data_IF_922697801029
#
_entry.id   IF_922697801029
#
_cell.length_a   1.000
_cell.length_b   1.000
_cell.length_c   1.000
_cell.angle_alpha   90.00
_cell.angle_beta   90.00
_cell.angle_gamma   90.00
#
_symmetry.space_group_name_H-M   'P 1'
#
loop_
_entity.id
_entity.type
_entity.pdbx_description
1 polymer ?
#
# COMPACT_ATOMS: atom_id res chain seq x y z
N UNK A 1 -2.66 -2.29 9.20
CA UNK A 1 -4.33 -2.56 9.24
C UNK A 1 -4.21 -3.84 8.92
N UNK A 2 -3.97 -4.34 8.52
CA UNK A 2 -4.21 -6.18 7.83
C UNK A 2 -3.97 -7.03 8.89
N UNK A 3 -2.65 -6.93 9.22
CA UNK A 3 -2.06 -7.66 9.94
C UNK A 3 -2.81 -7.67 10.95
N UNK A 4 -2.62 -6.34 11.78
CA UNK A 4 -3.70 -6.19 12.98
C UNK A 4 -5.67 -7.01 13.05
N UNK A 5 -5.82 -6.65 11.71
CA UNK A 5 -7.28 -7.52 11.55
C UNK A 5 -7.08 -8.93 11.56
N UNK A 6 -5.98 -9.32 10.98
CA UNK A 6 -6.20 -10.92 11.13
C UNK A 6 -5.79 -11.42 12.11
N UNK A 7 -4.76 -10.79 13.10
CA UNK A 7 -4.79 -11.00 14.60
C UNK A 7 -6.10 -11.08 15.61
N UNK A 8 -7.52 -9.67 14.88
CA UNK A 8 -7.91 -9.21 16.02
C UNK A 8 -9.38 -10.10 15.54
N UNK A 9 -8.89 -10.52 14.71
CA UNK A 9 -10.66 -11.30 13.87
C UNK A 9 -10.47 -12.51 13.74
N UNK A 10 -9.42 -13.45 13.84
CA UNK A 10 -9.30 -14.22 13.90
C UNK A 10 -8.36 -15.28 14.92
N UNK A 11 -8.06 -14.41 15.28
CA UNK A 11 -6.85 -14.80 16.74
C UNK A 11 -5.39 -15.46 15.94
N UNK A 12 -5.25 -15.20 14.97
CA UNK A 12 -3.60 -15.80 14.56
C UNK A 12 -2.59 -15.25 14.79
N UNK A 13 -1.54 -16.05 15.17
CA UNK A 13 -0.20 -15.69 15.36
C UNK A 13 0.24 -14.31 14.39
N UNK A 14 1.08 -13.37 14.92
CA UNK A 14 1.78 -12.47 14.30
C UNK A 14 2.36 -13.10 12.95
N UNK A 15 3.00 -14.55 13.22
CA UNK A 15 3.55 -15.15 12.09
C UNK A 15 2.78 -15.59 10.64
N UNK A 16 0.93 -15.99 11.76
CA UNK A 16 0.40 -16.72 10.24
C UNK A 16 -0.10 -15.01 9.59
N UNK A 17 0.22 -13.99 10.36
CA UNK A 17 -1.21 -12.88 9.82
C UNK A 17 0.41 -12.02 8.98
N UNK A 18 1.40 -12.42 8.92
CA UNK A 18 2.57 -11.53 8.55
C UNK A 18 2.56 -12.84 6.97
N UNK A 19 2.97 -13.77 7.25
CA UNK A 19 2.95 -14.68 6.02
C UNK A 19 1.40 -14.26 5.00
N UNK A 20 0.20 -14.35 5.70
CA UNK A 20 -0.70 -13.67 4.86
C UNK A 20 -0.55 -12.30 4.01
N UNK A 21 -0.42 -11.39 4.80
CA UNK A 21 0.55 -10.06 4.08
C UNK A 21 1.48 -9.98 3.55
N UNK A 22 2.84 -10.83 3.40
CA UNK A 22 3.28 -11.15 2.73
C UNK A 22 2.86 -11.49 1.42
N UNK A 23 2.83 -12.75 1.20
CA UNK A 23 1.94 -13.15 0.33
C UNK A 23 0.78 -12.21 -1.04
N UNK A 24 0.13 -11.94 -0.20
CA UNK A 24 -1.24 -10.19 -0.43
C UNK A 24 0.13 -9.28 -1.02
N UNK A 25 0.83 -9.02 -0.29
CA UNK A 25 1.86 -7.88 -1.08
C UNK A 25 2.91 -8.36 -2.30
N UNK A 26 3.41 -9.73 -2.32
CA UNK A 26 3.80 -10.16 -3.14
C UNK A 26 2.87 -10.18 -4.76
N UNK A 27 1.26 -10.82 -4.10
CA UNK A 27 0.69 -10.68 -5.62
C UNK A 27 0.12 -9.49 -5.87
N UNK A 28 0.21 -8.24 -5.50
CA UNK A 28 0.09 -6.91 -5.62
C UNK A 28 1.07 -6.66 -6.73
N UNK A 29 2.24 -6.88 -6.99
CA UNK A 29 3.58 -6.75 -7.40
C UNK A 29 3.41 -7.79 -8.57
N UNK A 30 3.14 -9.17 -8.61
CA UNK A 30 3.49 -9.86 -9.32
C UNK A 30 1.94 -10.05 -10.37
N UNK A 31 0.89 -9.93 -9.89
CA UNK A 31 -0.23 -9.38 -10.95
C UNK A 31 -0.07 -8.03 -11.63
N UNK A 32 0.41 -7.35 -11.10
CA UNK A 32 0.61 -5.84 -11.78
C UNK A 32 1.25 -5.95 -13.40
N UNK A 33 2.54 -7.16 -13.40
CA UNK A 33 3.03 -7.27 -14.79
C UNK A 33 1.98 -7.81 -15.33
N UNK A 34 0.98 -9.10 -14.90
CA UNK A 34 0.26 -9.63 -15.52
C UNK A 34 -1.11 -8.67 -16.11
N UNK A 35 -1.60 -7.10 -15.15
CA UNK A 35 -1.93 -6.51 -15.67
C UNK A 35 -1.23 -6.00 -16.45
N UNK A 36 -0.36 -5.56 -16.48
CA UNK A 36 0.44 -4.75 -17.79
C UNK A 36 0.83 -5.50 -18.95
N UNK A 37 0.83 -6.79 -18.61
CA UNK A 37 1.24 -7.48 -20.06
C UNK A 37 -0.64 -7.55 -20.87
N UNK A 38 -1.68 -7.44 -19.80
CA UNK A 38 -3.22 -7.35 -20.89
C UNK A 38 -3.08 -6.23 -21.16
N UNK A 39 -2.89 -5.46 -20.68
CA UNK A 39 -3.35 -4.46 -21.05
C UNK A 39 -2.07 -3.63 -22.67
N UNK A 40 -0.79 -4.12 -22.58
CA UNK A 40 -0.01 -4.10 -23.44
C UNK A 40 -0.94 -5.03 -25.07
N UNK A 41 -1.25 -6.05 -24.35
CA UNK A 41 -1.61 -6.89 -25.61
C UNK A 41 -2.84 -6.32 -26.27
N UNK A 42 -4.04 -6.04 -25.68
CA UNK A 42 -4.67 -5.54 -25.84
C UNK A 42 -5.27 -3.90 -26.23
N UNK A 43 -3.70 -3.64 -26.11
CA UNK A 43 -3.77 -1.64 -26.22
C UNK A 43 -5.31 -1.03 -25.60
N UNK A 44 -5.55 -1.73 -24.84
CA UNK A 44 -7.00 -1.24 -23.98
C UNK A 44 -6.68 -1.00 -22.44
N UNK A 45 -5.70 -0.06 -22.06
CA UNK A 45 -5.99 0.52 -20.91
C UNK A 45 -6.50 0.77 -20.11
N UNK A 46 -7.75 1.69 -20.71
CA UNK A 46 -8.68 2.53 -20.27
C UNK A 46 -9.44 0.88 -19.44
N UNK A 47 -9.68 0.00 -20.17
CA UNK A 47 -10.67 -0.90 -19.93
C UNK A 47 -10.12 -1.79 -19.05
N UNK A 48 -9.24 -2.41 -19.24
CA UNK A 48 -8.29 -2.82 -17.72
C UNK A 48 -8.62 -2.01 -16.38
N UNK A 49 -8.20 -0.83 -16.77
CA UNK A 49 -7.91 0.20 -15.30
C UNK A 49 -9.56 -0.28 -14.94
N UNK A 50 -10.71 0.13 -15.51
CA UNK A 50 -12.21 -0.13 -15.26
C UNK A 50 -12.15 -1.66 -14.83
N UNK A 51 -11.75 -2.54 -14.87
CA UNK A 51 -11.82 -4.26 -14.74
C UNK A 51 -11.38 -4.26 -13.26
N UNK A 52 -10.15 -3.53 -13.14
CA UNK A 52 -9.31 -3.65 -12.16
C UNK A 52 -10.24 -3.06 -10.67
N UNK A 53 -10.57 -1.38 -11.05
CA UNK A 53 -11.41 -0.96 -9.76
C UNK A 53 -12.17 -1.87 -9.67
N UNK A 54 -12.99 -2.41 -10.27
CA UNK A 54 -14.10 -3.23 -10.25
C UNK A 54 -13.83 -4.55 -9.04
N UNK A 55 -12.96 -5.18 -10.02
CA UNK A 55 -12.19 -6.00 -8.97
C UNK A 55 -11.72 -5.59 -7.71
N UNK A 56 -11.38 -5.16 -7.65
CA UNK A 56 -10.66 -4.10 -5.62
C UNK A 56 -11.90 -4.04 -5.07
N UNK A 57 -12.85 -3.25 -5.73
CA UNK A 57 -14.52 -2.83 -5.25
C UNK A 57 -15.06 -4.46 -4.45
N UNK A 58 -15.36 -5.14 -5.58
CA UNK A 58 -15.43 -6.82 -4.85
C UNK A 58 -15.04 -7.19 -3.73
N UNK A 59 -13.62 -6.60 -4.26
CA UNK A 59 -13.12 -7.65 -2.56
C UNK A 59 -12.90 -6.73 -1.64
N UNK A 60 -12.92 -5.88 -1.35
CA UNK A 60 -13.33 -4.91 -1.06
C UNK A 60 -14.94 -5.00 0.39
N UNK A 61 -15.55 -5.19 -0.42
CA UNK A 61 -17.18 -5.45 -0.60
C UNK A 61 -17.07 -6.67 0.28
N UNK A 62 -16.67 -7.93 -0.10
CA UNK A 62 -16.38 -9.09 0.52
C UNK A 62 -15.99 -9.13 1.73
N UNK A 63 -14.58 -8.18 2.19
CA UNK A 63 -14.31 -7.84 3.05
C UNK A 63 -15.30 -6.84 4.31
N UNK A 64 -16.21 -6.27 3.93
CA UNK A 64 -16.89 -5.11 4.36
C UNK A 64 -18.17 -5.90 5.54
N UNK A 65 -17.96 -7.26 4.72
CA UNK A 65 -19.08 -8.16 5.39
C UNK A 65 -19.19 -8.20 7.12
N UNK A 66 -19.54 -7.97 7.99
CA UNK A 66 -19.30 -8.21 9.33
C UNK A 66 -19.86 -9.37 10.08
N UNK A 67 -19.21 -10.71 9.03
CA UNK A 67 -19.30 -11.95 9.44
C UNK A 67 -18.19 -12.02 11.02
N UNK A 68 -18.83 -12.56 11.94
CA UNK A 68 -17.88 -12.81 13.23
C UNK A 68 -17.29 -14.33 12.99
N UNK A 69 -15.91 -14.41 12.94
CA UNK A 69 -15.00 -15.81 12.95
C UNK A 69 -15.67 -16.60 14.39
N UNK A 70 -16.06 -17.52 14.24
CA UNK A 70 -16.46 -18.81 15.61
C UNK A 70 -15.47 -19.73 14.77
N UNK A 71 -15.10 -20.71 15.74
CA UNK A 71 -14.61 -22.04 15.96
C UNK A 71 -15.36 -22.94 14.82
N UNK A 72 -16.56 -23.35 14.67
CA UNK A 72 -17.21 -23.37 13.41
C UNK A 72 -17.20 -22.72 12.14
N UNK A 73 -16.48 -22.04 11.74
CA UNK A 73 -16.96 -20.89 10.93
C UNK A 73 -15.46 -19.93 10.35
N UNK A 74 -14.20 -20.45 11.06
CA UNK A 74 -13.16 -20.28 10.49
C UNK A 74 -12.38 -20.04 9.41
N UNK A 75 -12.57 -21.73 9.40
CA UNK A 75 -11.74 -22.12 8.11
C UNK A 75 -12.45 -21.59 6.80
N UNK A 76 -13.79 -21.58 6.75
CA UNK A 76 -13.92 -21.29 5.46
C UNK A 76 -14.35 -19.16 5.32
N UNK A 77 -14.41 -19.00 6.62
CA UNK A 77 -14.19 -17.10 6.45
C UNK A 77 -12.91 -16.58 6.38
N UNK A 78 -12.11 -17.41 6.89
CA UNK A 78 -10.31 -17.23 6.58
C UNK A 78 -10.22 -17.43 4.94
N UNK A 79 -10.68 -18.20 4.08
CA UNK A 79 -10.67 -19.12 2.81
C UNK A 79 -11.32 -17.55 2.18
N UNK A 80 -12.35 -17.22 2.31
CA UNK A 80 -13.04 -16.10 1.87
C UNK A 80 -12.22 -14.79 2.06
N UNK A 81 -11.64 -14.55 3.32
CA UNK A 81 -10.90 -13.13 3.39
C UNK A 81 -9.67 -13.16 2.53
N UNK A 82 -9.01 -14.77 2.48
CA UNK A 82 -7.66 -14.86 1.76
C UNK A 82 -8.31 -14.69 0.06
N UNK A 83 -9.37 -15.06 -0.30
CA UNK A 83 -9.89 -14.86 -2.29
C UNK A 83 -10.09 -13.35 -1.57
N UNK A 84 -10.69 -12.86 -0.72
CA UNK A 84 -10.91 -11.52 -0.85
C UNK A 84 -9.84 -10.76 -0.93
N UNK A 85 -8.73 -10.67 -0.46
CA UNK A 85 -7.68 -10.41 -0.60
C UNK A 85 -6.98 -10.29 -1.95
N UNK A 86 -6.95 -11.60 -2.62
CA UNK A 86 -6.66 -12.43 -3.70
C UNK A 86 -7.24 -10.98 -4.76
N UNK A 87 -8.49 -11.25 -4.70
CA UNK A 87 -9.67 -10.15 -5.57
C UNK A 87 -8.64 -8.56 -6.05
N UNK A 88 -8.63 -8.19 -4.72
CA UNK A 88 -7.98 -6.62 -4.26
C UNK A 88 -6.38 -6.65 -4.76
N UNK A 89 -5.73 -7.76 -4.82
CA UNK A 89 -4.15 -7.64 -5.37
C UNK A 89 -4.29 -7.61 -6.85
N UNK A 90 -5.14 -8.77 -7.10
CA UNK A 90 -5.63 -8.89 -8.78
C UNK A 90 -6.29 -7.78 -9.14
N UNK A 91 -6.64 -6.80 -8.51
CA UNK A 91 -7.49 -5.52 -9.34
C UNK A 91 -6.38 -4.46 -9.38
N UNK A 92 -5.90 -4.49 -7.77
CA UNK A 92 -4.80 -3.48 -8.41
C UNK A 92 -3.31 -3.34 -9.05
N UNK A 93 -3.42 -4.71 -9.54
CA UNK A 93 -2.33 -5.16 -10.36
C UNK A 93 -2.88 -4.75 -12.20
N UNK A 94 -4.75 -4.90 -11.91
CA UNK A 94 -4.19 -4.52 -13.20
C UNK A 94 -5.25 -3.03 -13.27
N UNK A 95 -4.89 -2.00 -11.84
CA UNK A 95 -5.25 -0.40 -12.27
C UNK A 95 -3.54 0.00 -12.43
N UNK A 96 -2.76 -0.20 -11.27
CA UNK A 96 -1.61 0.54 -10.43
C UNK A 96 -0.73 0.75 -11.75
N UNK A 97 -0.33 0.40 -12.39
CA UNK A 97 0.84 0.03 -13.27
C UNK A 97 0.35 0.58 -14.99
N UNK A 98 -1.13 0.23 -15.31
CA UNK A 98 -1.90 0.86 -16.58
C UNK A 98 -1.92 2.46 -16.00
N UNK A 99 -2.45 2.89 -14.63
CA UNK A 99 -3.00 4.12 -14.54
C UNK A 99 -1.24 5.10 -15.11
N UNK A 100 -0.33 4.43 -14.32
CA UNK A 100 0.98 5.11 -14.54
C UNK A 100 1.58 5.27 -16.17
N UNK A 101 0.36 4.13 -16.71
CA UNK A 101 0.98 3.96 -18.60
C UNK A 101 0.16 5.55 -19.21
N UNK A 102 -0.89 5.48 -18.58
CA UNK A 102 -1.67 6.58 -19.29
C UNK A 102 -1.32 7.56 -18.75
N UNK A 103 -1.04 8.15 -18.06
CA UNK A 103 0.04 9.21 -17.68
C UNK A 103 0.97 9.79 -18.49
N UNK A 104 1.66 8.81 -18.61
CA UNK A 104 3.01 8.65 -19.50
C UNK A 104 2.09 9.52 -20.79
N UNK A 105 1.35 8.51 -21.31
CA UNK A 105 1.02 8.62 -22.62
C UNK A 105 0.26 10.00 -22.80
N UNK A 106 -0.55 10.65 -21.85
CA UNK A 106 -0.40 12.07 -21.83
C UNK A 106 -0.14 12.94 -21.93
N UNK A 107 1.42 12.77 -22.42
CA UNK A 107 2.93 13.42 -22.41
C UNK A 107 3.31 13.26 -23.61
N UNK A 108 3.13 12.03 -24.51
CA UNK A 108 3.43 11.59 -25.77
C UNK A 108 3.65 12.09 -26.64
N UNK A 109 2.37 12.69 -27.23
CA UNK A 109 1.79 13.87 -27.82
C UNK A 109 2.61 14.95 -28.04
N UNK A 110 2.20 15.39 -26.86
CA UNK A 110 3.16 16.94 -26.27
C UNK A 110 4.36 16.76 -26.55
N UNK A 111 5.24 16.13 -26.49
CA UNK A 111 6.76 15.55 -27.08
C UNK A 111 7.01 15.36 -27.91
N UNK A 112 6.06 14.52 -28.58
CA UNK A 112 6.47 14.61 -30.18
C UNK A 112 5.98 16.15 -31.11
N UNK A 113 5.26 16.87 -30.58
CA UNK A 113 5.30 18.30 -30.91
C UNK A 113 6.23 19.19 -30.46
N UNK A 114 6.60 18.71 -29.46
CA UNK A 114 7.86 19.71 -29.00
C UNK A 114 9.11 19.41 -30.01
N UNK A 115 9.21 18.00 -30.23
CA UNK A 115 10.64 17.25 -30.60
C UNK A 115 10.51 18.11 -32.35
N UNK A 116 9.26 18.23 -32.73
CA UNK A 116 9.54 19.32 -34.29
C UNK A 116 9.81 21.01 -33.83
N UNK A 117 9.94 21.18 -32.91
CA UNK A 117 9.71 22.54 -32.52
C UNK A 117 11.69 22.66 -32.28
N UNK A 118 12.09 21.67 -31.83
CA UNK A 118 13.66 21.69 -31.56
C UNK A 118 13.84 21.20 -29.97
N UNK A 119 15.50 21.10 -30.04
CA UNK A 119 16.07 20.46 -29.03
C UNK A 119 15.43 20.89 -27.42
N UNK A 120 15.31 22.36 -27.55
CA UNK A 120 15.02 23.20 -26.54
C UNK A 120 13.66 22.77 -25.62
N UNK A 121 12.75 23.20 -26.72
CA UNK A 121 11.16 22.57 -26.65
C UNK A 121 11.08 21.25 -26.30
N UNK A 122 11.67 19.86 -26.65
CA UNK A 122 11.68 18.84 -26.03
C UNK A 122 11.88 18.67 -25.27
N UNK A 123 13.29 19.60 -24.28
CA UNK A 123 13.88 19.30 -23.19
C UNK A 123 12.49 20.40 -21.75
N UNK A 124 11.82 21.14 -22.02
CA UNK A 124 11.03 21.46 -21.44
C UNK A 124 9.72 20.65 -21.57
N UNK A 125 9.64 20.07 -22.68
CA UNK A 125 8.21 18.74 -22.76
C UNK A 125 8.53 17.95 -21.92
N UNK A 126 9.88 17.72 -21.85
CA UNK A 126 10.51 16.49 -20.87
C UNK A 126 10.14 16.57 -19.13
N UNK A 127 10.99 17.91 -19.03
CA UNK A 127 10.43 18.52 -17.75
C UNK A 127 9.30 18.65 -16.88
N UNK A 128 8.41 19.02 -18.14
CA UNK A 128 6.67 18.85 -17.74
C UNK A 128 6.13 17.65 -17.49
N UNK A 129 6.50 16.72 -18.17
CA UNK A 129 6.37 14.80 -18.06
C UNK A 129 6.67 14.42 -16.54
N UNK A 130 7.92 14.71 -16.25
CA UNK A 130 8.26 14.89 -15.48
C UNK A 130 7.96 15.31 -13.74
N UNK A 131 7.47 16.60 -13.77
CA UNK A 131 6.48 17.05 -13.41
C UNK A 131 5.17 16.61 -13.06
N UNK A 132 4.61 15.86 -13.99
CA UNK A 132 3.20 15.59 -14.42
C UNK A 132 3.45 14.23 -13.33
N UNK A 133 4.58 13.32 -13.31
CA UNK A 133 4.42 11.98 -12.60
C UNK A 133 5.14 12.54 -10.86
N UNK A 134 5.64 13.88 -10.88
CA UNK A 134 6.24 13.89 -9.53
C UNK A 134 4.53 14.37 -8.98
N UNK A 135 3.73 14.79 -9.64
CA UNK A 135 2.40 15.26 -8.80
C UNK A 135 1.89 13.96 -8.68
N UNK A 136 1.15 13.32 -9.78
CA UNK A 136 0.85 12.16 -9.76
C UNK A 136 1.32 10.78 -8.36
N UNK A 137 2.64 11.60 -8.42
CA UNK A 137 2.95 10.63 -6.99
C UNK A 137 2.85 11.69 -5.71
N UNK A 138 3.05 12.36 -5.31
CA UNK A 138 2.59 13.11 -4.33
C UNK A 138 1.15 13.14 -4.29
N UNK A 139 0.03 12.58 -5.27
CA UNK A 139 -1.48 12.40 -4.93
C UNK A 139 -1.55 10.86 -4.53
N UNK A 140 -0.69 9.65 -4.54
CA UNK A 140 -1.22 9.21 -4.03
C UNK A 140 -0.46 9.16 -3.12
N UNK A 141 0.71 9.77 -1.99
CA UNK A 141 1.26 9.76 -0.98
C UNK A 141 0.31 10.76 -0.04
N UNK A 142 -0.47 11.63 -0.57
CA UNK A 142 -1.83 11.99 -0.08
C UNK A 142 -2.48 11.12 0.13
N UNK A 143 -3.43 10.18 -0.47
CA UNK A 143 -4.14 9.12 -0.07
C UNK A 143 -3.51 8.25 1.22
N UNK A 144 -2.54 7.86 1.21
CA UNK A 144 -1.56 7.16 1.90
C UNK A 144 -1.32 7.53 3.18
N UNK A 145 -1.47 9.11 3.55
CA UNK A 145 -1.61 9.80 4.31
C UNK A 145 -3.16 10.17 5.12
N UNK A 146 -4.15 10.10 4.79
CA UNK A 146 -5.33 10.16 5.10
C UNK A 146 -6.24 8.69 5.80
N UNK A 147 -5.33 7.35 4.63
CA UNK A 147 -6.41 6.45 4.74
C UNK A 147 -6.17 5.51 6.06
N UNK A 148 -4.64 6.10 6.99
CA UNK A 148 -4.43 5.60 8.68
C UNK A 148 -5.47 6.19 9.57
N UNK A 149 -6.06 7.13 9.27
CA UNK A 149 -6.79 8.09 10.08
C UNK A 149 -7.97 7.16 10.03
N UNK A 150 -8.92 7.35 8.61
CA UNK A 150 -10.15 6.87 8.59
C UNK A 150 -10.55 5.40 9.25
N UNK A 151 -9.50 4.11 9.38
CA UNK A 151 -9.64 2.89 9.80
C UNK A 151 -9.85 3.27 11.33
N UNK A 152 -8.82 3.72 12.21
CA UNK A 152 -8.93 4.18 13.54
C UNK A 152 -10.23 4.60 14.21
N UNK A 153 -10.86 5.91 13.52
CA UNK A 153 -11.96 6.84 13.84
C UNK A 153 -13.24 6.03 13.89
N UNK A 154 -13.44 5.22 12.47
CA UNK A 154 -14.70 4.78 12.62
C UNK A 154 -14.56 3.49 13.77
N UNK A 155 -13.67 2.69 13.34
CA UNK A 155 -13.50 1.85 14.51
C UNK A 155 -13.68 2.05 16.45
N UNK A 156 -13.06 3.14 16.87
CA UNK A 156 -13.32 4.08 18.15
C UNK A 156 -14.79 4.50 17.93
N UNK A 157 -15.40 5.38 16.86
CA UNK A 157 -16.55 5.84 16.87
C UNK A 157 -17.26 4.15 17.15
N UNK A 158 -17.60 3.54 16.45
CA UNK A 158 -18.48 2.27 16.96
C UNK A 158 -18.01 1.38 18.03
N UNK A 159 -16.83 1.47 18.70
CA UNK A 159 -16.85 1.16 19.95
C UNK A 159 -17.81 2.02 20.97
N UNK A 160 -17.67 3.33 20.66
CA UNK A 160 -17.76 4.20 21.55
C UNK A 160 -19.60 4.21 21.73
N UNK A 161 -20.34 3.80 20.43
CA UNK A 161 -21.37 4.09 20.52
C UNK A 161 -22.19 2.99 20.86
N UNK A 162 -21.23 1.91 21.56
CA UNK A 162 -21.76 0.06 22.04
C UNK A 162 -20.98 0.52 23.34
N UNK A 163 -20.37 1.80 24.22
CA UNK A 163 -20.09 1.72 25.39
C UNK A 163 -18.80 0.95 25.70
N UNK A 164 -17.93 0.78 24.53
CA UNK A 164 -16.42 0.39 24.68
C UNK A 164 -15.64 1.48 24.38
N UNK A 165 -14.21 1.56 24.84
CA UNK A 165 -13.25 2.23 24.42
C UNK A 165 -12.30 1.18 23.84
N UNK A 166 -11.41 1.80 23.08
CA UNK A 166 -10.73 0.97 21.89
C UNK A 166 -9.13 0.71 23.26
N UNK A 167 -8.58 -0.43 22.87
CA UNK A 167 -7.56 -0.73 23.64
C UNK A 167 -7.13 -2.03 22.46
N UNK A 168 -5.36 -1.72 22.13
CA UNK A 168 -4.69 -2.18 21.07
C UNK A 168 -4.07 -3.74 21.62
N UNK A 169 -4.06 -4.51 22.90
CA UNK A 169 -3.72 -5.55 23.32
C UNK A 169 -4.48 -6.46 23.20
N UNK A 170 -6.37 -6.22 23.83
CA UNK A 170 -7.34 -6.72 24.26
C UNK A 170 -7.65 -7.62 23.59
N UNK A 171 -8.07 -7.65 21.99
CA UNK A 171 -8.48 -8.24 21.09
C UNK A 171 -7.41 -9.88 21.32
N UNK A 172 -6.28 -9.95 21.13
CA UNK A 172 -5.06 -10.84 21.65
C UNK A 172 -5.74 -11.36 22.96
N UNK A 173 -5.56 -10.90 23.87
CA UNK A 173 -5.76 -10.99 25.43
C UNK A 173 -7.20 -12.28 25.51
N UNK A 174 -8.74 -11.51 24.74
CA UNK A 174 -9.69 -11.65 24.78
C UNK A 174 -9.71 -13.20 23.73
N UNK A 175 -9.03 -13.20 22.80
CA UNK A 175 -8.74 -14.83 22.30
C UNK A 175 -8.05 -15.72 23.01
N UNK A 176 -6.97 -15.31 23.33
CA UNK A 176 -6.53 -16.50 24.46
C UNK A 176 -7.50 -17.00 25.59
N UNK A 177 -7.86 -16.04 25.99
CA UNK A 177 -9.04 -16.20 27.51
C UNK A 177 -9.86 -17.72 26.63
N UNK A 178 -10.60 -16.81 25.79
CA UNK A 178 -11.70 -17.66 24.78
C UNK A 178 -11.50 -19.02 24.28
N UNK A 179 -10.25 -18.84 24.13
CA UNK A 179 -9.89 -20.25 23.53
C UNK A 179 -9.16 -21.40 24.37
N UNK A 180 -8.49 -20.88 25.28
CA UNK A 180 -8.12 -21.62 26.75
C UNK A 180 -7.85 -20.97 27.97
N UNK A 181 -8.77 -20.83 28.59
CA UNK A 181 -8.69 -19.50 29.96
C UNK A 181 -7.67 -20.67 31.26
N UNK A 182 -7.63 -21.97 30.76
CA UNK A 182 -6.77 -22.70 32.26
C UNK A 182 -5.65 -22.35 32.02
N UNK A 183 -5.06 -22.48 30.91
CA UNK A 183 -3.63 -22.12 29.86
C UNK A 183 -3.02 -20.73 30.40
N UNK A 184 -4.45 -19.70 30.39
CA UNK A 184 -3.78 -18.73 30.27
C UNK A 184 -3.23 -17.87 31.96
N UNK A 185 -1.54 -17.36 31.94
CA UNK A 185 -0.76 -17.15 32.44
C UNK A 185 -1.54 -16.02 33.58
N UNK A 186 -1.43 -16.11 34.96
CA UNK A 186 -2.04 -15.11 35.85
C UNK A 186 -2.07 -13.72 35.72
N UNK A 187 -0.52 -13.37 35.34
CA UNK A 187 -0.45 -11.84 34.44
C UNK A 187 -1.45 -11.39 33.84
N UNK A 188 -1.13 -12.46 32.28
CA UNK A 188 -2.12 -12.13 31.36
C UNK A 188 -3.84 -12.01 31.97
N UNK A 189 -4.21 -13.10 32.51
CA UNK A 189 -5.30 -12.69 33.40
C UNK A 189 -5.85 -11.97 34.36
N UNK A 190 -4.87 -10.88 35.03
CA UNK A 190 -4.54 -10.04 35.54
C UNK A 190 -4.86 -9.00 34.78
N UNK A 191 -4.03 -8.60 33.39
CA UNK A 191 -4.09 -7.60 32.77
C UNK A 191 -5.46 -7.52 31.74
N UNK A 192 -5.86 -9.30 31.33
CA UNK A 192 -7.32 -9.24 30.96
C UNK A 192 -8.27 -8.35 31.46
N UNK A 193 -8.35 -8.31 32.70
CA UNK A 193 -9.46 -7.96 33.75
C UNK A 193 -9.42 -6.53 34.16
N UNK A 194 -8.06 -5.89 34.11
CA UNK A 194 -8.04 -4.84 34.14
C UNK A 194 -8.58 -4.07 32.75
N UNK A 195 -7.47 -4.69 31.81
CA UNK A 195 -8.17 -3.82 30.33
C UNK A 195 -9.37 -3.70 29.95
N UNK A 196 -10.63 -5.25 30.39
CA UNK A 196 -12.02 -5.16 29.73
C UNK A 196 -12.76 -4.13 30.75
N UNK A 197 -12.37 -4.11 32.16
CA UNK A 197 -13.13 -2.94 33.23
C UNK A 197 -12.79 -1.68 32.22
N UNK A 198 -11.60 -1.53 32.17
CA UNK A 198 -11.16 -0.20 31.71
C UNK A 198 -11.99 0.28 30.19
N UNK A 199 -12.33 -0.64 29.48
CA UNK A 199 -13.05 -0.58 28.29
C UNK A 199 -14.08 -0.55 28.09
N UNK A 200 -14.94 -0.81 29.52
CA UNK A 200 -16.16 -0.65 29.62
C UNK A 200 -17.15 -2.52 29.22
N UNK A 201 -15.97 -2.98 29.41
CA UNK A 201 -16.93 -4.22 29.64
C UNK A 201 -16.67 -5.24 31.56
N UNK A 202 -17.48 -5.94 31.35
CA UNK A 202 -17.92 -6.69 32.80
C UNK A 202 -16.60 -7.91 33.21
N UNK A 203 -16.39 -8.03 34.67
CA UNK A 203 -15.48 -8.73 34.66
C UNK A 203 -16.17 -10.53 35.10
N UNK A 204 -17.78 -10.17 35.36
CA UNK A 204 -18.32 -11.00 36.33
C UNK A 204 -18.53 -12.50 34.93
N UNK A 205 -18.42 -12.47 33.82
CA UNK A 205 -18.39 -13.07 32.77
C UNK A 205 -17.31 -12.73 31.76
N UNK A 206 -15.93 -13.09 32.06
CA UNK A 206 -15.15 -12.54 31.47
C UNK A 206 -15.55 -13.13 29.53
N UNK A 207 -15.89 -14.07 29.54
CA UNK A 207 -15.98 -14.91 28.27
C UNK A 207 -17.47 -13.90 27.24
N UNK A 208 -18.38 -13.52 27.49
CA UNK A 208 -19.27 -13.14 27.45
C UNK A 208 -18.58 -11.95 27.45
N UNK A 209 -17.80 -10.96 27.80
CA UNK A 209 -17.81 -10.03 27.62
C UNK A 209 -16.49 -9.64 26.82
N UNK A 210 -15.87 -10.83 26.84
CA UNK A 210 -14.81 -10.55 25.52
C UNK A 210 -14.66 -11.06 24.19
N UNK A 211 -15.54 -12.20 24.05
CA UNK A 211 -16.67 -12.30 22.83
C UNK A 211 -17.38 -11.33 22.45
N UNK A 212 -18.17 -9.90 23.00
CA UNK A 212 -19.03 -8.53 22.93
C UNK A 212 -17.56 -7.62 22.69
N UNK A 213 -16.78 -7.56 23.13
CA UNK A 213 -15.43 -6.73 22.39
C UNK A 213 -14.77 -7.35 21.45
N UNK A 214 -14.82 -8.94 21.29
CA UNK A 214 -14.24 -8.74 20.18
C UNK A 214 -14.93 -8.79 18.64
N UNK A 215 -16.47 -9.09 19.20
CA UNK A 215 -17.73 -8.42 17.82
C UNK A 215 -17.43 -7.19 17.93
N UNK A 216 -17.70 -6.53 18.68
CA UNK A 216 -17.90 -4.74 18.06
C UNK A 216 -16.94 -4.13 17.40
N UNK A 217 -15.62 -4.97 18.06
CA UNK A 217 -13.97 -4.30 17.79
C UNK A 217 -14.29 -4.71 16.13
N UNK A 218 -14.61 -6.11 15.95
CA UNK A 218 -14.53 -6.61 14.55
C UNK A 218 -15.03 -5.81 13.64
N UNK A 219 -16.54 -5.58 13.68
CA UNK A 219 -17.88 -4.69 13.46
C UNK A 219 -17.09 -3.34 12.74
N UNK A 220 -16.28 -3.06 14.07
CA UNK A 220 -15.64 -1.42 13.76
C UNK A 220 -14.52 -1.22 12.89
N UNK A 221 -13.72 -2.65 12.51
CA UNK A 221 -13.21 -2.84 11.04
C UNK A 221 -14.13 -2.97 9.97
N UNK A 222 -14.51 -3.35 10.13
CA UNK A 222 -15.62 -4.02 8.91
C UNK A 222 -16.16 -2.35 8.34
N UNK A 223 -16.71 -1.83 9.07
CA UNK A 223 -16.57 -0.46 8.87
C UNK A 223 -15.65 0.78 7.87
N UNK A 224 -14.54 0.53 8.29
CA UNK A 224 -13.45 0.65 7.64
C UNK A 224 -13.43 -0.01 6.47
N UNK A 225 -13.13 -1.18 6.17
CA UNK A 225 -14.02 -1.69 4.81
C UNK A 225 -14.56 -0.98 3.95
N UNK A 226 -16.14 -0.59 4.43
CA UNK A 226 -17.19 0.00 3.74
C UNK A 226 -16.67 1.56 3.48
N UNK A 227 -16.08 1.67 4.31
CA UNK A 227 -15.19 3.55 3.61
C UNK A 227 -13.88 3.12 2.67
N UNK A 228 -13.39 1.71 2.46
CA UNK A 228 -13.12 1.86 1.36
C UNK A 228 -13.64 1.32 0.02
N UNK A 229 -14.69 0.68 -0.10
CA UNK A 229 -15.32 0.70 -0.93
C UNK A 229 -16.58 1.87 -1.75
N UNK A 230 -16.31 3.18 -0.56
CA UNK A 230 -16.79 4.25 -1.33
C UNK A 230 -15.75 4.84 -1.83
N UNK A 231 -14.95 4.41 -1.15
CA UNK A 231 -13.31 4.95 -1.92
C UNK A 231 -13.46 4.87 -3.40
N UNK A 232 -13.61 3.80 -3.64
CA UNK A 232 -13.36 2.77 -4.41
C UNK A 232 -14.67 2.79 -5.70
N UNK A 233 -15.80 3.06 -5.39
CA UNK A 233 -16.44 3.98 -5.88
C UNK A 233 -16.84 4.79 -6.62
N UNK A 234 -15.90 6.30 -5.97
CA UNK A 234 -15.95 7.46 -6.14
C UNK A 234 -14.84 7.08 -7.10
N UNK A 235 -13.67 6.97 -6.96
CA UNK A 235 -12.63 6.41 -8.37
C UNK A 235 -12.90 5.81 -9.32
N UNK A 236 -13.88 4.86 -9.17
CA UNK A 236 -14.40 4.56 -10.67
C UNK A 236 -15.46 5.71 -11.22
N UNK A 237 -16.23 6.12 -10.20
CA UNK A 237 -16.84 7.30 -11.13
C UNK A 237 -16.49 8.49 -11.43
N UNK A 238 -15.19 8.91 -10.83
CA UNK A 238 -14.20 9.88 -11.55
C UNK A 238 -13.46 9.19 -12.83
N UNK A 239 -13.51 7.77 -13.13
CA UNK A 239 -12.53 7.32 -14.18
C UNK A 239 -13.37 7.43 -14.89
N UNK A 240 -14.71 7.22 -14.83
CA UNK A 240 -15.96 7.04 -15.70
C UNK A 240 -16.01 8.09 -16.51
N UNK A 241 -16.36 9.45 -15.68
CA UNK A 241 -16.31 10.61 -15.95
C UNK A 241 -15.38 11.10 -17.33
N UNK A 242 -14.05 11.18 -16.49
CA UNK A 242 -12.92 11.40 -16.75
C UNK A 242 -12.30 10.66 -18.41
N UNK A 243 -12.91 9.46 -18.33
CA UNK A 243 -11.94 8.32 -19.37
C UNK A 243 -12.34 9.13 -20.79
N UNK A 244 -12.98 10.12 -21.61
CA UNK A 244 -12.78 10.62 -22.68
C UNK A 244 -11.43 11.62 -22.31
N UNK A 245 -10.91 12.25 -21.56
CA UNK A 245 -9.97 13.33 -21.45
C UNK A 245 -8.69 12.27 -21.44
N UNK A 246 -8.64 11.05 -21.33
CA UNK A 246 -7.41 10.21 -21.64
C UNK A 246 -6.85 10.15 -22.70
N UNK A 247 -5.48 10.01 -23.24
CA UNK A 247 -5.19 9.59 -24.17
C UNK A 247 -5.93 8.04 -24.72
N UNK A 248 -6.23 8.00 -25.89
CA UNK A 248 -6.38 6.31 -26.45
C UNK A 248 -5.17 6.17 -27.36
N UNK A 249 -3.98 5.26 -26.81
CA UNK A 249 -2.81 4.67 -27.29
C UNK A 249 -3.01 4.64 -28.81
N UNK A 250 -2.43 5.63 -29.66
CA UNK A 250 -2.19 5.81 -30.91
C UNK A 250 -2.17 3.93 -31.55
N UNK A 251 -2.88 3.29 -32.02
CA UNK A 251 -2.38 2.04 -31.90
C UNK A 251 -1.36 1.83 -32.87
N UNK A 252 -0.13 1.06 -32.29
CA UNK A 252 1.51 1.26 -32.57
C UNK A 252 1.43 1.01 -34.10
N UNK A 253 1.09 1.79 -34.98
CA UNK A 253 1.45 2.09 -36.35
C UNK A 253 2.44 1.35 -36.38
N UNK A 254 1.65 -0.45 -36.53
CA UNK A 254 2.54 -1.27 -36.89
C UNK A 254 3.98 -1.24 -37.54
N UNK A 255 4.81 -1.18 -36.50
CA UNK A 255 6.62 -0.54 -36.40
C UNK A 255 6.59 -0.38 -37.92
N UNK A 256 6.98 0.67 -38.66
CA UNK A 256 6.76 1.25 -39.76
C UNK A 256 8.04 0.21 -40.07
N UNK A 257 7.88 -0.17 -41.16
CA UNK A 257 9.03 -1.37 -42.20
C UNK A 257 10.26 -0.52 -42.28
N UNK A 258 10.81 -0.12 -40.80
CA UNK A 258 12.24 0.17 -40.95
C UNK A 258 13.22 -1.00 -40.92
N UNK A 259 13.50 -0.93 -42.22
CA UNK A 259 14.16 -2.09 -42.43
C UNK A 259 15.94 -1.74 -41.93
N UNK A 260 16.24 -1.88 -40.74
CA UNK A 260 17.59 -1.81 -40.05
C UNK A 260 18.89 -2.92 -40.87
N UNK A 261 19.73 -1.93 -41.24
CA UNK A 261 20.88 -3.22 -41.84
C UNK A 261 21.11 -4.10 -40.30
N UNK A 262 21.80 -5.22 -40.83
CA UNK A 262 22.06 -6.43 -40.03
C UNK A 262 22.94 -5.47 -38.40
N UNK A 263 23.93 -4.68 -38.89
CA UNK A 263 25.08 -3.88 -38.68
C UNK A 263 24.13 -3.37 -37.13
N UNK A 264 23.02 -2.38 -37.69
CA UNK A 264 21.91 -1.49 -36.75
C UNK A 264 21.62 -2.54 -36.19
N UNK A 265 20.74 -3.41 -36.20
CA UNK A 265 19.92 -4.62 -35.25
C UNK A 265 21.39 -5.00 -34.42
N UNK A 266 22.44 -5.54 -34.97
CA UNK A 266 23.19 -6.22 -33.87
C UNK A 266 23.57 -4.94 -32.72
N UNK A 267 24.25 -3.67 -33.18
CA UNK A 267 24.10 -2.58 -32.25
C UNK A 267 22.85 -2.27 -31.23
N UNK A 268 22.36 -1.83 -31.83
CA UNK A 268 20.53 -2.21 -30.93
C UNK A 268 20.69 -3.39 -30.11
N UNK A 269 20.69 -3.84 -30.42
CA UNK A 269 20.66 -5.77 -29.76
C UNK A 269 21.68 -5.19 -28.21
N UNK A 270 22.47 -5.12 -29.00
CA UNK A 270 23.74 -4.55 -27.78
C UNK A 270 23.47 -3.70 -26.71
N UNK A 271 22.86 -2.81 -27.24
CA UNK A 271 22.34 -1.68 -26.32
C UNK A 271 21.58 -1.66 -25.56
N UNK A 272 20.75 -2.33 -25.89
CA UNK A 272 19.73 -3.44 -24.94
C UNK A 272 19.73 -4.01 -24.17
N UNK A 273 20.92 -5.37 -24.43
CA UNK A 273 21.14 -5.83 -23.53
C UNK A 273 22.27 -5.17 -22.44
N UNK A 274 22.93 -4.25 -22.39
CA UNK A 274 23.64 -3.29 -21.55
C UNK A 274 22.26 -2.79 -20.92
N UNK A 275 21.45 -1.93 -21.47
CA UNK A 275 20.75 -1.63 -20.53
C UNK A 275 20.17 -2.49 -19.61
N UNK A 276 19.38 -3.79 -20.08
CA UNK A 276 18.64 -5.00 -19.03
C UNK A 276 19.91 -5.04 -18.15
N UNK A 277 21.27 -5.41 -18.18
CA UNK A 277 22.08 -5.72 -17.11
C UNK A 277 22.09 -4.30 -16.32
N UNK A 278 22.26 -3.39 -16.56
CA UNK A 278 22.12 -1.93 -15.76
C UNK A 278 20.78 -2.17 -14.82
N UNK A 279 19.59 -1.97 -15.53
CA UNK A 279 18.22 -2.63 -14.58
C UNK A 279 18.33 -3.61 -13.75
N UNK A 280 19.07 -4.83 -14.04
CA UNK A 280 18.98 -6.01 -13.23
C UNK A 280 20.13 -5.48 -12.31
N UNK A 281 21.05 -5.08 -12.46
CA UNK A 281 21.52 -4.55 -11.10
C UNK A 281 20.88 -3.59 -10.39
N UNK A 282 20.26 -2.40 -10.68
CA UNK A 282 19.56 -1.79 -9.63
C UNK A 282 18.16 -2.32 -9.30
N UNK A 283 17.81 -3.02 -9.79
CA UNK A 283 16.55 -4.14 -9.65
C UNK A 283 16.92 -5.09 -8.22
N UNK A 284 18.00 -5.32 -8.66
CA UNK A 284 18.85 -6.14 -7.12
C UNK A 284 18.86 -5.90 -5.80
N UNK A 285 19.72 -4.54 -6.40
CA UNK A 285 20.06 -3.59 -4.83
C UNK A 285 18.57 -2.87 -4.24
N UNK A 286 17.63 -2.70 -5.26
CA UNK A 286 16.52 -2.26 -4.72
C UNK A 286 15.59 -3.30 -4.05
N UNK A 287 15.97 -4.54 -3.76
CA UNK A 287 15.35 -5.45 -3.05
C UNK A 287 15.53 -5.35 -1.36
N UNK A 288 16.64 -4.88 -1.36
CA UNK A 288 17.02 -4.54 0.34
C UNK A 288 16.35 -3.18 1.00
N UNK A 289 16.19 -2.55 -0.21
CA UNK A 289 15.62 -1.17 0.15
C UNK A 289 13.87 -1.35 0.36
N UNK A 290 13.07 -2.11 -0.32
CA UNK A 290 12.10 -2.58 -0.34
C UNK A 290 11.68 -3.51 0.89
N UNK A 291 12.78 -4.72 1.13
CA UNK A 291 12.61 -5.45 2.25
C UNK A 291 12.48 -4.45 3.52
N UNK A 292 13.45 -3.67 3.43
CA UNK A 292 13.33 -2.23 4.86
C UNK A 292 12.14 -1.57 4.68
N UNK A 293 11.58 -0.97 3.35
CA UNK A 293 10.21 -0.41 3.56
C UNK A 293 9.33 -0.72 4.58
N UNK A 294 8.94 -2.44 3.52
CA UNK A 294 7.45 -3.27 3.95
C UNK A 294 7.80 -3.32 5.01
N UNK A 295 8.64 -3.64 6.27
CA UNK A 295 8.36 -3.24 7.30
C UNK A 295 7.89 -2.08 8.32
N UNK A 296 7.12 -1.15 7.65
CA UNK A 296 6.35 -0.31 7.82
C UNK A 296 4.78 -0.91 8.12
N UNK A 297 4.34 -1.55 7.55
CA UNK A 297 3.33 -2.10 7.65
C UNK A 297 3.20 -3.57 8.59
N UNK A 298 4.46 -4.44 8.95
CA UNK A 298 4.60 -5.39 9.59
C UNK A 298 5.20 -4.90 11.11
N UNK A 299 6.53 -5.09 10.84
CA UNK A 299 7.05 -4.97 12.39
C UNK A 299 7.01 -3.89 12.95
N UNK A 300 6.95 -2.81 12.52
CA UNK A 300 6.86 -1.64 12.76
C UNK A 300 4.93 -1.12 13.54
N UNK A 301 4.41 -2.42 12.48
CA UNK A 301 2.97 -2.10 12.98
C UNK A 301 2.52 -2.71 14.73
N UNK A 302 3.84 -3.89 14.52
CA UNK A 302 3.19 -4.67 16.18
C UNK A 302 4.20 -3.92 16.91
N UNK A 303 5.60 -3.69 16.78
CA UNK A 303 6.20 -2.43 17.54
C UNK A 303 5.39 -1.52 18.19
N UNK A 304 4.62 -1.12 17.70
CA UNK A 304 3.97 0.28 18.29
C UNK A 304 2.91 0.19 18.74
N UNK A 305 1.97 -1.19 18.30
CA UNK A 305 1.08 -2.06 19.15
C UNK A 305 1.85 -2.31 20.81
N UNK A 306 3.35 -3.23 20.20
CA UNK A 306 3.77 -3.52 21.85
C UNK A 306 4.02 -2.42 22.95
N UNK A 307 5.21 -1.66 22.31
CA UNK A 307 5.94 -0.93 22.83
C UNK A 307 5.75 0.72 23.13
N UNK A 308 4.50 0.87 22.17
CA UNK A 308 4.61 2.03 22.40
C UNK A 308 3.37 2.76 22.60
N UNK A 309 2.75 3.41 23.87
CA UNK A 309 1.76 4.28 24.25
C UNK A 309 0.71 4.31 23.37
N UNK A 310 -0.61 3.54 23.07
CA UNK A 310 -1.49 3.73 21.71
C UNK A 310 -2.81 3.50 22.59
N UNK A 311 -3.05 4.50 23.82
CA UNK A 311 -4.02 4.99 24.40
C UNK A 311 -4.46 6.21 23.48
N UNK A 312 -3.91 7.19 23.03
CA UNK A 312 -3.92 8.24 22.69
C UNK A 312 -4.10 8.30 21.02
N UNK A 313 -3.03 7.30 20.44
CA UNK A 313 -3.14 7.29 18.62
C UNK A 313 -2.85 5.92 18.81
N UNK A 314 -3.86 5.33 17.68
CA UNK A 314 -4.30 3.92 17.23
C UNK A 314 -2.61 3.66 16.85
N UNK A 315 -2.28 1.99 16.57
CA UNK A 315 -0.73 1.73 15.73
C UNK A 315 -0.98 2.12 14.76
N UNK A 316 -2.11 1.79 13.73
CA UNK A 316 -2.01 1.78 12.27
C UNK A 316 -2.11 3.52 11.84
N UNK A 317 -1.82 5.13 13.08
CA UNK A 317 -1.87 6.21 12.34
C UNK A 317 -0.26 6.19 12.25
N UNK A 318 0.50 5.18 12.67
CA UNK A 318 1.99 5.51 12.55
C UNK A 318 2.70 5.73 11.45
N UNK A 319 1.47 4.75 10.68
CA UNK A 319 2.35 4.63 9.04
C UNK A 319 1.81 5.98 8.29
N UNK A 320 1.38 6.94 8.58
CA UNK A 320 0.80 8.12 8.26
C UNK A 320 2.26 8.87 7.95
N UNK A 321 2.86 8.99 9.32
CA UNK A 321 4.23 9.39 8.94
C UNK A 321 5.26 8.94 7.90
N UNK A 322 5.15 8.15 7.22
CA UNK A 322 5.95 7.89 6.27
C UNK A 322 5.08 9.01 5.04
N UNK A 323 4.01 9.01 4.43
CA UNK A 323 3.60 9.60 3.34
C UNK A 323 3.33 10.95 3.85
N UNK A 324 3.27 11.38 5.17
CA UNK A 324 3.33 13.08 5.50
C UNK A 324 4.89 13.39 5.04
N UNK A 325 5.97 12.86 5.10
CA UNK A 325 7.30 13.11 5.05
C UNK A 325 7.61 13.45 4.17
N UNK A 326 7.13 12.46 3.13
CA UNK A 326 7.29 12.26 1.33
C UNK A 326 6.60 13.80 0.79
N UNK A 327 5.08 14.06 1.17
CA UNK A 327 5.00 15.27 0.54
C UNK A 327 5.04 16.64 1.15
N UNK A 328 5.75 16.42 2.72
CA UNK A 328 6.40 17.91 3.36
C UNK A 328 8.14 17.94 1.97
N UNK A 329 8.88 16.93 2.05
CA UNK A 329 10.07 16.85 1.97
C UNK A 329 10.56 16.91 0.62
N UNK A 330 9.74 16.56 -0.46
CA UNK A 330 9.36 16.29 -1.82
C UNK A 330 9.95 17.71 -2.39
N UNK A 331 9.21 18.64 -2.03
CA UNK A 331 9.64 19.66 -2.65
C UNK A 331 11.03 20.30 -2.20
N UNK A 332 11.14 20.55 -0.82
CA UNK A 332 12.69 20.99 -0.37
C UNK A 332 14.04 19.74 -0.88
N UNK A 333 13.53 18.77 -1.11
CA UNK A 333 14.82 17.71 -2.12
C UNK A 333 15.24 18.05 -3.74
N UNK A 334 13.42 18.45 -3.87
CA UNK A 334 13.67 19.00 -5.83
C UNK A 334 14.04 20.30 -5.43
N UNK A 335 14.10 21.30 -4.66
CA UNK A 335 14.80 22.69 -4.36
C UNK A 335 16.41 22.17 -4.03
N UNK A 336 16.92 21.56 -3.26
CA UNK A 336 17.89 21.10 -3.50
C UNK A 336 19.09 20.69 -4.68
N UNK A 337 17.82 19.91 -5.01
CA UNK A 337 18.79 18.93 -6.28
C UNK A 337 18.61 20.23 -7.27
N UNK A 338 17.46 20.95 -7.79
CA UNK A 338 17.16 21.83 -8.64
C UNK A 338 18.62 22.82 -8.43
N UNK A 339 18.41 23.33 -7.35
CA UNK A 339 19.70 24.31 -7.18
C UNK A 339 21.29 24.20 -7.23
N UNK A 340 21.36 22.85 -7.01
CA UNK A 340 23.00 21.91 -7.30
C UNK A 340 22.96 21.63 -9.07
N UNK A 341 22.37 21.58 -9.53
CA UNK A 341 21.84 21.14 -11.19
C UNK A 341 22.00 22.74 -11.86
N UNK A 342 21.52 24.08 -11.27
CA UNK A 342 21.69 25.46 -11.51
C UNK A 342 22.89 25.70 -11.59
N UNK A 343 23.69 25.21 -10.28
CA UNK A 343 25.50 25.66 -9.90
C UNK A 343 26.54 24.77 -10.95
N UNK A 344 25.94 23.95 -11.95
CA UNK A 344 26.34 22.81 -12.64
C UNK A 344 27.31 21.44 -11.97
N UNK A 345 26.73 21.72 -10.89
CA UNK A 345 27.01 19.98 -9.75
C UNK A 345 25.67 19.11 -9.85
N UNK A 346 25.49 18.89 -10.81
CA UNK A 346 24.39 17.83 -11.21
C UNK A 346 24.44 16.65 -10.77
N UNK A 347 23.65 15.93 -9.94
CA UNK A 347 23.96 15.09 -9.19
C UNK A 347 23.02 13.70 -9.86
N UNK A 348 23.93 12.59 -10.63
CA UNK A 348 23.22 11.51 -10.92
C UNK A 348 22.12 10.39 -10.66
N UNK A 349 21.66 9.85 -11.26
CA UNK A 349 20.03 9.54 -11.01
C UNK A 349 20.21 8.47 -9.15
N UNK A 350 21.60 7.46 -9.86
CA UNK A 350 21.92 6.76 -9.22
C UNK A 350 22.47 7.17 -7.71
N UNK A 351 23.38 8.34 -7.70
CA UNK A 351 23.76 9.21 -6.71
C UNK A 351 22.61 9.39 -5.57
N UNK A 352 21.41 10.22 -6.30
CA UNK A 352 20.34 10.38 -5.86
C UNK A 352 19.90 9.00 -4.76
N UNK A 353 19.65 7.87 -5.36
CA UNK A 353 18.85 6.70 -5.08
C UNK A 353 20.04 5.96 -3.90
N UNK A 354 21.44 6.10 -3.90
CA UNK A 354 22.54 5.80 -3.32
C UNK A 354 22.47 6.47 -1.58
N UNK A 355 22.12 7.92 -1.92
CA UNK A 355 21.42 8.98 -0.63
C UNK A 355 20.74 8.74 -0.08
N UNK A 356 19.73 8.39 -0.92
CA UNK A 356 18.19 7.83 0.12
C UNK A 356 18.31 6.84 0.82
N UNK A 357 19.46 5.96 0.00
CA UNK A 357 19.30 4.25 0.93
C UNK A 357 19.92 4.02 1.88
N UNK A 358 21.09 5.27 1.79
CA UNK A 358 22.02 5.74 3.01
C UNK A 358 21.11 5.83 3.88
N UNK A 359 20.45 7.07 3.96
CA UNK A 359 19.75 7.58 5.01
C UNK A 359 18.66 6.80 5.46
N UNK A 360 17.73 6.10 4.43
CA UNK A 360 17.15 5.25 5.08
C UNK A 360 17.57 3.95 5.86
N UNK A 361 19.07 3.43 5.56
CA UNK A 361 19.97 2.63 6.30
C UNK A 361 20.03 3.22 7.86
N UNK A 362 20.79 4.40 8.38
CA UNK A 362 20.83 4.85 9.34
C UNK A 362 19.57 5.06 10.34
N UNK A 363 18.63 5.78 9.52
CA UNK A 363 17.26 5.49 10.37
C UNK A 363 17.09 4.18 11.29
N UNK A 364 17.26 2.93 10.48
CA UNK A 364 17.54 1.49 11.24
C UNK A 364 18.49 1.29 12.02
N UNK A 365 19.54 1.83 11.85
CA UNK A 365 20.35 1.76 12.76
C UNK A 365 20.40 2.75 14.49
N UNK A 366 19.70 4.12 14.19
CA UNK A 366 18.60 4.54 15.02
C UNK A 366 17.85 3.51 16.07
N UNK A 367 16.99 2.89 15.19
CA UNK A 367 16.08 2.09 16.10
C UNK A 367 16.73 1.25 16.73
N UNK A 368 17.71 0.36 15.77
CA UNK A 368 18.40 -0.55 16.16
C UNK A 368 18.82 -0.33 18.00
N UNK A 369 19.82 1.05 17.71
CA UNK A 369 20.41 1.73 19.53
C UNK A 369 19.23 1.75 20.49
N UNK A 370 18.31 2.37 19.93
CA UNK A 370 17.20 3.25 20.84
C UNK A 370 16.51 1.84 21.57
N UNK A 371 16.49 0.57 20.71
CA UNK A 371 15.49 -0.50 21.38
C UNK A 371 16.88 -1.69 22.17
N UNK A 372 17.69 -0.96 22.24
CA UNK A 372 18.90 -1.74 23.19
C UNK A 372 18.70 -0.74 24.52
N UNK A 373 18.11 0.44 24.73
CA UNK A 373 18.86 1.09 25.87
C UNK A 373 17.44 0.76 26.56
#
# INVERSE_FOLDING_TARGET
>A
VLVLFLCSKFGLSEAASGTIYSFFYAGIYILSLVGGLIADRTQNYKGTIKTGLVVMATGYIILSIPILATAANTTWLLTLTCFALFLIAFGNGLFKGNLQAIVGQMYDNFEAEAAKKGPEALKIAKDKRDSGFQIFYVFINVGGLIAPFIAPVLRQWWLGVNGFTYNAQLPALCHEYINNAAAMAPEALANLQQLITSAGGSIADLTVSGAQYLQIFNEGIHYSFIASVAAMLISLIIFFVSQKTFPTPAKKIAAQNVSYTPEEKAAMAKEIKQRMYALFAVLGIVIFFWFSFHQNGMSLSFFARDFVDSSAVAPEVWQAINPFFVIALTPVIMAIFGGLAKRGKEISTPRKIAIGMFIAGTAFLFLLVFSLI
#
